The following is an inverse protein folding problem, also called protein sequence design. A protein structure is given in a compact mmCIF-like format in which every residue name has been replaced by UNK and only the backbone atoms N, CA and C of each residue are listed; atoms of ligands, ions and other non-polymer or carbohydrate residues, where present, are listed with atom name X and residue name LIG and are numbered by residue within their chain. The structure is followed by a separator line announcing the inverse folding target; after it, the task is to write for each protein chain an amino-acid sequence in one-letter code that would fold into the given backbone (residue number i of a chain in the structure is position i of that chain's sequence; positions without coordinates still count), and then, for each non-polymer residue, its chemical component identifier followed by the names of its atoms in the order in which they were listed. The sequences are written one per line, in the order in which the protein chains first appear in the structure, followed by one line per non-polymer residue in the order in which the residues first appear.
data_IF_259249721268
#
_entry.id   IF_259249721268
#
_cell.length_a   1.000
_cell.length_b   1.000
_cell.length_c   1.000
_cell.angle_alpha   90.00
_cell.angle_beta   90.00
_cell.angle_gamma   90.00
#
_symmetry.space_group_name_H-M   'P 1'
#
loop_
_entity.id
_entity.type
_entity.pdbx_description
1 polymer ?
#
# COMPACT_ATOMS: atom_id res chain seq x y z
N UNK A 1 -9.11 -12.72 21.10
CA UNK A 1 -8.80 -12.12 19.37
C UNK A 1 -7.46 -11.98 19.83
N UNK A 2 -6.81 -12.11 19.12
CA UNK A 2 -5.38 -11.81 18.74
C UNK A 2 -4.66 -11.56 16.82
N UNK A 3 -5.14 -10.77 16.54
CA UNK A 3 -4.75 -10.51 14.71
C UNK A 3 -3.20 -10.15 14.70
N UNK A 4 -2.90 -10.42 13.77
CA UNK A 4 -1.53 -9.64 13.91
C UNK A 4 -1.40 -9.69 12.07
N UNK A 5 -1.01 -8.18 11.80
CA UNK A 5 -0.75 -7.71 10.86
C UNK A 5 0.41 -7.90 10.44
N UNK A 6 0.57 -7.91 9.09
CA UNK A 6 2.08 -8.26 8.66
C UNK A 6 2.15 -7.64 7.19
N UNK A 7 3.17 -6.05 7.38
CA UNK A 7 3.00 -5.08 6.62
C UNK A 7 3.95 -5.89 4.93
N UNK A 8 3.39 -5.69 3.55
CA UNK A 8 4.21 -6.22 2.60
C UNK A 8 4.06 -4.78 1.74
N UNK A 9 5.50 -4.07 2.11
CA UNK A 9 6.03 -3.01 1.72
C UNK A 9 6.97 -3.31 0.69
N UNK A 10 6.44 -2.93 -0.83
CA UNK A 10 6.99 -2.92 -1.50
C UNK A 10 7.75 -1.24 -1.78
N UNK A 11 9.18 -1.12 -1.72
CA UNK A 11 10.40 -0.16 -1.62
C UNK A 11 9.76 1.11 -2.63
N UNK A 12 8.71 0.79 -3.03
CA UNK A 12 7.81 1.75 -3.90
C UNK A 12 6.77 2.76 -3.67
N UNK A 13 6.44 2.38 -2.88
CA UNK A 13 5.09 2.61 -1.98
C UNK A 13 5.22 3.17 -1.15
N UNK A 14 6.65 3.36 0.13
CA UNK A 14 7.28 3.84 0.97
C UNK A 14 7.63 4.93 0.25
N UNK A 15 8.16 5.28 -0.87
CA UNK A 15 8.91 6.33 -1.75
C UNK A 15 7.79 7.58 -1.84
N UNK A 16 7.14 7.24 -2.98
CA UNK A 16 5.44 7.79 -3.03
C UNK A 16 4.76 8.44 -1.85
N UNK A 17 4.93 7.64 -0.67
CA UNK A 17 4.59 8.22 0.37
C UNK A 17 4.54 9.38 0.77
N UNK A 18 5.97 9.63 0.99
CA UNK A 18 7.01 10.59 1.47
C UNK A 18 6.84 11.71 0.46
N UNK A 19 7.22 11.66 -0.60
CA UNK A 19 6.74 12.24 -1.91
C UNK A 19 5.34 13.21 -1.53
N UNK A 20 4.41 12.66 -1.53
CA UNK A 20 2.77 12.96 -1.49
C UNK A 20 2.94 13.85 0.03
N UNK A 21 3.35 13.53 1.08
CA UNK A 21 2.89 13.84 2.22
C UNK A 21 3.98 15.27 2.51
N UNK A 22 5.24 14.96 1.68
CA UNK A 22 5.60 16.44 1.89
C UNK A 22 5.06 17.65 0.72
N UNK A 23 4.44 17.23 -0.71
CA UNK A 23 3.84 18.31 -1.03
C UNK A 23 2.68 18.81 -0.65
N UNK A 24 1.83 18.10 0.05
CA UNK A 24 0.48 18.31 0.87
C UNK A 24 1.40 19.28 2.13
N UNK A 25 2.04 18.77 3.08
CA UNK A 25 2.62 20.05 4.03
C UNK A 25 3.06 21.43 3.46
N UNK A 26 3.95 21.61 2.13
CA UNK A 26 4.61 22.63 1.40
C UNK A 26 3.13 23.40 1.28
N UNK A 27 1.99 22.81 0.17
CA UNK A 27 0.91 23.10 0.19
C UNK A 27 0.22 23.51 1.16
N UNK A 28 0.24 23.13 2.44
CA UNK A 28 -0.61 24.30 3.32
C UNK A 28 0.25 25.02 4.28
N UNK A 29 1.20 24.77 4.24
CA UNK A 29 2.49 25.94 4.52
C UNK A 29 2.23 27.05 3.61
N UNK A 30 1.90 27.22 2.63
CA UNK A 30 2.20 28.43 1.73
C UNK A 30 0.81 28.84 2.03
N UNK A 31 -0.65 28.24 1.78
CA UNK A 31 -1.81 28.87 2.08
C UNK A 31 -1.63 29.63 3.39
N UNK A 32 -1.57 28.79 4.53
CA UNK A 32 -1.10 29.75 5.73
C UNK A 32 -0.41 31.31 5.50
N UNK A 33 0.53 31.02 4.98
CA UNK A 33 1.32 32.08 4.68
C UNK A 33 0.49 32.77 3.67
N UNK A 34 0.03 32.46 2.58
CA UNK A 34 -0.85 33.40 2.05
C UNK A 34 -1.68 33.91 2.24
N UNK A 35 -2.70 33.51 3.59
CA UNK A 35 -3.82 33.81 3.99
C UNK A 35 -3.55 34.94 5.62
N UNK A 36 -2.60 34.73 6.12
CA UNK A 36 -1.80 35.48 7.14
C UNK A 36 -1.78 36.89 6.97
N UNK A 37 -0.99 36.87 5.24
CA UNK A 37 -0.67 37.99 4.87
C UNK A 37 -2.45 38.96 4.13
N UNK A 38 -3.09 38.27 4.06
CA UNK A 38 -4.81 38.91 3.52
C UNK A 38 -5.35 39.23 4.78
N UNK A 39 -5.20 38.87 6.30
CA UNK A 39 -5.40 39.18 7.15
C UNK A 39 -5.80 40.92 7.15
N UNK A 40 -4.70 41.85 6.92
CA UNK A 40 -4.22 42.89 6.90
C UNK A 40 -4.82 43.44 5.67
N UNK A 41 -6.28 44.27 6.20
CA UNK A 41 -7.44 44.55 5.58
C UNK A 41 -7.38 45.60 4.21
N UNK A 42 -6.30 46.01 4.32
CA UNK A 42 -5.79 47.50 3.81
C UNK A 42 -4.95 47.51 2.37
N UNK A 43 -4.35 46.34 2.50
CA UNK A 43 -3.07 46.38 1.02
C UNK A 43 -3.53 45.27 0.52
N UNK A 44 -4.04 44.78 -0.45
CA UNK A 44 -3.82 43.44 -0.80
C UNK A 44 -2.79 44.21 -2.67
N UNK A 45 -1.55 43.66 -1.94
CA UNK A 45 -0.95 44.11 -3.12
C UNK A 45 -0.96 42.86 -4.45
N UNK A 46 -1.00 43.05 -5.50
CA UNK A 46 -1.07 42.13 -6.77
C UNK A 46 0.02 40.92 -6.63
N UNK A 47 1.42 41.07 -5.76
CA UNK A 47 1.79 39.91 -5.33
C UNK A 47 1.13 38.93 -4.44
N UNK A 48 0.58 39.54 -3.41
CA UNK A 48 0.13 38.58 -2.36
C UNK A 48 -1.43 38.07 -2.49
N UNK A 49 -1.79 38.31 -3.63
CA UNK A 49 -3.18 37.29 -4.58
C UNK A 49 -2.21 36.43 -5.18
N UNK A 50 -0.89 36.90 -6.02
CA UNK A 50 -0.32 35.35 -6.44
C UNK A 50 0.27 34.14 -5.53
N UNK A 51 0.28 34.75 -4.15
CA UNK A 51 1.14 33.58 -3.02
C UNK A 51 -0.15 32.91 -3.15
N UNK A 52 -1.44 33.77 -2.61
CA UNK A 52 -2.30 32.64 -2.51
C UNK A 52 -2.96 32.09 -3.33
N UNK A 53 -2.82 31.93 -4.39
CA UNK A 53 -2.87 31.33 -5.89
C UNK A 53 -2.17 30.04 -5.80
N UNK A 54 -0.97 30.33 -6.15
CA UNK A 54 0.19 29.20 -5.95
C UNK A 54 0.03 28.45 -4.55
N UNK A 55 -0.09 28.87 -3.64
CA UNK A 55 -0.41 27.91 -2.38
C UNK A 55 -1.94 27.39 -2.62
N UNK A 56 -3.08 27.96 -3.14
CA UNK A 56 -4.23 26.90 -3.66
C UNK A 56 -3.87 26.24 -4.55
N UNK A 57 -2.97 26.24 -5.69
CA UNK A 57 -2.80 25.25 -6.86
C UNK A 57 -2.05 24.27 -5.99
N UNK A 58 -0.58 24.79 -5.39
CA UNK A 58 -0.30 23.75 -4.98
C UNK A 58 -0.52 22.36 -3.63
N UNK A 59 -2.15 22.95 -3.11
CA UNK A 59 -2.92 22.09 -2.29
C UNK A 59 -3.42 21.44 -2.82
N UNK A 60 -4.29 22.02 -4.18
CA UNK A 60 -4.76 21.21 -4.80
C UNK A 60 -4.22 20.14 -5.65
N UNK A 61 -3.05 20.62 -6.16
CA UNK A 61 -2.40 19.46 -6.82
C UNK A 61 -1.61 18.45 -5.70
N UNK A 62 -1.18 18.91 -4.75
CA UNK A 62 -0.66 17.87 -3.59
C UNK A 62 -1.85 16.77 -2.85
N UNK A 63 -2.97 17.72 -2.88
CA UNK A 63 -4.67 16.59 -3.03
C UNK A 63 -4.56 15.78 -3.70
N UNK A 64 -4.63 16.23 -5.03
CA UNK A 64 -4.79 15.53 -6.20
C UNK A 64 -3.80 14.25 -6.37
N UNK A 65 -2.09 14.70 -6.20
CA UNK A 65 -1.31 14.08 -6.33
C UNK A 65 -1.80 12.92 -4.76
N UNK A 66 -1.36 13.60 -3.59
CA UNK A 66 -1.67 12.90 -2.23
C UNK A 66 -2.51 11.61 -1.89
N UNK A 67 -4.17 12.23 -2.77
CA UNK A 67 -5.29 11.21 -2.41
C UNK A 67 -5.56 10.66 -3.45
N UNK A 68 -6.00 10.88 -4.55
CA UNK A 68 -6.22 10.32 -5.78
C UNK A 68 -5.40 9.48 -6.41
N UNK A 69 -4.03 10.01 -6.91
CA UNK A 69 -2.87 9.32 -7.11
C UNK A 69 -3.02 7.75 -6.61
N UNK A 70 -2.77 7.83 -5.22
CA UNK A 70 -2.14 6.58 -4.39
C UNK A 70 -4.02 5.63 -4.70
N UNK A 71 -4.85 5.94 -5.22
CA UNK A 71 -6.58 5.03 -5.49
C UNK A 71 -5.75 4.38 -6.46
N UNK A 72 -5.54 5.09 -7.53
CA UNK A 72 -5.39 5.13 -8.72
C UNK A 72 -4.49 4.01 -8.56
N UNK A 73 -3.69 4.40 -8.30
CA UNK A 73 -1.86 3.39 -8.05
C UNK A 73 -2.98 1.76 -7.56
N UNK A 74 -3.70 2.44 -6.17
CA UNK A 74 -4.21 1.03 -5.44
C UNK A 74 -5.24 0.44 -6.63
N UNK A 75 -5.90 0.98 -7.05
CA UNK A 75 -6.66 0.29 -8.28
C UNK A 75 -5.91 -0.54 -9.61
N UNK A 76 -4.67 -0.22 -10.22
CA UNK A 76 -3.78 -0.31 -11.10
C UNK A 76 -2.81 -1.64 -10.03
N UNK A 77 -2.42 -1.70 -9.25
CA UNK A 77 -1.82 -2.91 -8.43
C UNK A 77 -2.73 -3.72 -7.87
N UNK A 78 -2.67 -4.99 -8.39
CA UNK A 78 -3.51 -5.47 -7.53
C UNK A 78 -3.12 -6.23 -6.95
N UNK A 79 -1.84 -5.81 -6.36
CA UNK A 79 -0.92 -6.53 -5.39
C UNK A 79 -1.26 -6.23 -3.71
N UNK A 80 -1.08 -7.17 -2.70
CA UNK A 80 -1.29 -6.69 -1.63
C UNK A 80 -0.71 -5.67 -0.84
N UNK A 81 -1.39 -4.70 -0.11
CA UNK A 81 -0.77 -3.98 0.64
C UNK A 81 -0.13 -4.79 2.28
N UNK A 82 -0.76 -5.84 2.87
CA UNK A 82 -0.84 -5.84 3.94
C UNK A 82 -1.41 -7.85 4.07
N UNK A 83 -0.91 -8.63 4.68
CA UNK A 83 -1.62 -9.60 5.13
C UNK A 83 -2.49 -9.51 6.70
N UNK A 84 -3.32 -9.88 6.76
CA UNK A 84 -4.08 -10.32 8.07
C UNK A 84 -4.32 -11.43 8.74
N UNK A 85 -3.48 -11.83 9.64
CA UNK A 85 -3.62 -13.09 10.18
C UNK A 85 -4.25 -13.23 11.61
N UNK A 86 -5.83 -13.98 11.60
CA UNK A 86 -6.24 -14.00 12.64
C UNK A 86 -6.58 -15.72 13.15
N UNK A 87 -7.51 -15.56 14.00
CA UNK A 87 -7.45 -17.23 14.89
C UNK A 87 -7.85 -18.08 13.52
N UNK A 88 -8.80 -17.73 12.71
CA UNK A 88 -9.79 -18.14 11.86
C UNK A 88 -9.00 -18.17 9.76
N UNK A 89 -8.66 -17.00 10.03
CA UNK A 89 -8.10 -16.71 8.21
C UNK A 89 -6.87 -16.01 8.37
N UNK A 90 -6.87 -15.86 6.79
CA UNK A 90 -5.42 -15.29 6.30
C UNK A 90 -6.18 -14.27 5.61
N UNK A 91 -6.11 -13.13 5.32
CA UNK A 91 -6.35 -12.10 4.61
C UNK A 91 -5.28 -11.42 3.94
N UNK A 92 -5.30 -11.03 2.64
CA UNK A 92 -4.21 -10.55 1.95
C UNK A 92 -5.21 -9.10 1.36
N UNK A 93 -4.88 -8.57 2.08
CA UNK A 93 -5.62 -6.72 1.78
C UNK A 93 -5.06 -5.72 0.83
N UNK A 94 -5.59 -5.25 0.13
CA UNK A 94 -5.62 -4.41 -0.89
C UNK A 94 -5.44 -2.90 -0.73
N UNK A 95 -4.85 -2.05 -1.31
CA UNK A 95 -4.79 -0.36 -0.78
C UNK A 95 -6.60 -0.01 -0.94
N UNK A 96 -7.30 -0.56 -1.52
CA UNK A 96 -8.69 0.69 -1.17
C UNK A 96 -9.59 0.25 0.28
N UNK A 97 -8.85 -0.59 0.64
CA UNK A 97 -9.67 -1.10 2.28
C UNK A 97 -8.77 0.03 3.55
N UNK A 98 -7.93 1.07 3.04
CA UNK A 98 -6.96 1.00 4.30
C UNK A 98 -7.93 2.67 4.40
N UNK A 99 -8.52 3.60 3.34
CA UNK A 99 -9.10 5.04 3.28
C UNK A 99 -10.38 4.88 3.12
N UNK A 100 -11.02 4.09 2.34
CA UNK A 100 -12.58 4.37 2.08
C UNK A 100 -12.68 3.00 3.10
N UNK A 101 -13.58 3.00 3.73
CA UNK A 101 -14.53 0.88 4.12
C UNK A 101 -15.47 0.83 2.84
N UNK A 102 -14.68 1.17 1.31
CA UNK A 102 -15.17 -0.17 0.60
C UNK A 102 -14.75 -1.34 0.36
N UNK A 103 -15.60 -2.04 0.34
CA UNK A 103 -15.29 -3.49 0.24
C UNK A 103 -14.37 -3.67 -1.54
N UNK A 104 -12.91 -2.97 -0.70
CA UNK A 104 -11.45 -4.11 -1.13
C UNK A 104 -11.39 -5.30 -1.26
N UNK A 105 -11.24 -5.90 -2.86
CA UNK A 105 -10.51 -7.17 -2.83
C UNK A 105 -9.55 -7.77 -1.23
N UNK A 106 -10.45 -7.88 -0.56
CA UNK A 106 -9.45 -9.03 0.27
C UNK A 106 -10.14 -10.47 0.20
N UNK A 107 -8.68 -11.29 -0.18
CA UNK A 107 -8.73 -12.67 -0.71
C UNK A 107 -8.41 -13.08 0.92
N UNK A 108 -9.14 -13.76 0.91
CA UNK A 108 -9.55 -14.62 2.95
C UNK A 108 -9.52 -16.22 2.45
N UNK A 109 -8.47 -16.43 2.99
CA UNK A 109 -8.06 -18.23 3.14
C UNK A 109 -8.25 -18.60 4.26
N UNK A 110 -8.58 -19.87 4.40
CA UNK A 110 -8.84 -20.24 6.64
C UNK A 110 -7.93 -20.82 6.48
N UNK A 111 -7.23 -20.56 7.32
CA UNK A 111 -6.47 -20.58 8.20
C UNK A 111 -5.74 -22.35 8.84
N UNK A 112 -6.97 -22.56 9.12
CA UNK A 112 -7.07 -24.06 9.75
C UNK A 112 -6.73 -25.23 8.40
N UNK A 113 -6.19 -26.37 8.91
CA UNK A 113 -6.06 -27.03 7.69
C UNK A 113 -5.01 -26.76 6.60
N UNK A 114 -4.35 -25.57 6.91
CA UNK A 114 -2.93 -25.21 6.42
C UNK A 114 -1.73 -26.02 6.92
N UNK A 115 -0.53 -26.70 5.89
CA UNK A 115 0.29 -27.66 6.59
C UNK A 115 1.60 -27.42 6.75
N UNK A 116 1.39 -26.69 5.29
CA UNK A 116 2.63 -26.22 4.61
C UNK A 116 2.71 -24.84 3.93
N UNK A 117 3.86 -24.00 3.74
CA UNK A 117 3.64 -22.95 2.71
C UNK A 117 4.75 -23.22 1.18
N UNK A 118 4.53 -22.91 0.11
CA UNK A 118 5.18 -23.58 -0.98
C UNK A 118 5.31 -22.08 -1.66
N UNK A 119 6.74 -21.31 -1.61
CA UNK A 119 6.60 -20.26 -1.93
C UNK A 119 7.72 -20.21 -3.54
N UNK A 120 6.98 -19.55 -4.34
CA UNK A 120 7.94 -19.15 -5.31
C UNK A 120 8.03 -18.38 -6.05
N UNK A 121 9.11 -17.92 -7.08
CA UNK A 121 9.34 -16.89 -7.03
C UNK A 121 8.53 -16.47 -8.45
N UNK A 122 7.94 -14.49 -8.82
CA UNK A 122 7.58 -14.38 -9.82
C UNK A 122 8.29 -13.11 -10.45
N UNK A 123 8.88 -13.60 -11.31
CA UNK A 123 9.12 -12.47 -12.22
C UNK A 123 8.68 -11.86 -13.47
N UNK A 124 8.21 -10.37 -12.86
CA UNK A 124 7.67 -9.46 -14.42
C UNK A 124 8.55 -8.67 -14.75
N UNK A 125 8.47 -8.57 -16.22
CA UNK A 125 9.14 -7.49 -16.93
C UNK A 125 7.99 -6.64 -17.52
N UNK A 126 7.79 -5.57 -17.24
CA UNK A 126 7.48 -4.28 -17.63
C UNK A 126 7.67 -3.98 -19.12
N UNK A 127 7.04 -3.34 -19.56
CA UNK A 127 6.89 -2.58 -21.42
C UNK A 127 8.26 -1.93 -21.10
N UNK A 128 8.96 -1.38 -20.48
CA UNK A 128 10.10 -0.83 -20.51
C UNK A 128 11.44 -1.67 -20.28
N UNK A 129 11.37 -2.87 -19.79
CA UNK A 129 12.22 -4.11 -19.71
C UNK A 129 12.67 -4.17 -18.51
N UNK A 130 12.23 -3.49 -17.59
CA UNK A 130 12.73 -3.77 -15.93
C UNK A 130 12.04 -4.70 -15.52
N UNK A 131 12.84 -5.58 -14.68
CA UNK A 131 12.26 -7.05 -13.99
C UNK A 131 11.91 -6.25 -12.48
N UNK A 132 10.50 -6.79 -12.23
CA UNK A 132 10.16 -6.88 -10.97
C UNK A 132 10.37 -7.85 -10.24
N UNK A 133 10.13 -7.92 -9.11
CA UNK A 133 10.34 -9.58 -8.39
C UNK A 133 9.37 -9.33 -7.71
N UNK A 134 8.60 -10.35 -7.66
CA UNK A 134 7.52 -10.83 -6.26
C UNK A 134 7.71 -12.27 -6.08
N UNK A 135 6.88 -12.28 -4.96
CA UNK A 135 6.65 -13.61 -4.31
C UNK A 135 5.17 -14.34 -4.67
N UNK A 136 5.30 -15.76 -3.92
CA UNK A 136 3.62 -16.58 -4.59
C UNK A 136 4.12 -16.92 -3.63
N UNK A 137 2.74 -17.37 -2.72
CA UNK A 137 2.73 -18.40 -1.69
C UNK A 137 1.61 -19.26 -1.70
N UNK A 138 1.86 -20.44 -2.50
CA UNK A 138 0.91 -21.21 -1.99
C UNK A 138 0.63 -21.74 -0.95
N UNK A 139 -0.86 -22.02 -0.52
CA UNK A 139 -0.89 -22.47 0.93
C UNK A 139 -1.26 -24.17 1.20
N UNK A 140 -0.85 -25.03 1.61
CA UNK A 140 -0.85 -26.06 1.17
C UNK A 140 -1.65 -26.96 2.40
N UNK A 141 -2.45 -27.51 1.85
CA UNK A 141 -3.75 -28.56 3.11
C UNK A 141 -3.14 -29.51 3.84
N UNK A 142 -3.24 -30.35 4.62
CA UNK A 142 -2.99 -31.78 5.23
C UNK A 142 -3.36 -32.70 3.92
N UNK A 143 -4.02 -32.24 3.03
CA UNK A 143 -3.82 -33.80 2.33
C UNK A 143 -2.98 -33.42 1.02
N UNK A 144 -2.34 -32.24 0.73
CA UNK A 144 -1.75 -32.17 -0.34
C UNK A 144 -1.80 -31.18 -0.85
N UNK A 145 -3.58 -30.70 -1.27
CA UNK A 145 -3.89 -30.06 -1.96
C UNK A 145 -3.68 -28.46 -1.84
N UNK A 146 -3.84 -27.81 -2.73
CA UNK A 146 -3.49 -26.59 -2.60
C UNK A 146 -4.88 -25.67 -1.93
N UNK A 147 -5.37 -24.97 -0.96
CA UNK A 147 -6.11 -24.06 -0.15
C UNK A 147 -5.83 -22.96 -0.73
N UNK A 148 -5.45 -22.22 -1.32
CA UNK A 148 -5.15 -20.93 -1.61
C UNK A 148 -3.65 -20.16 -2.06
N UNK A 149 -3.70 -19.09 -2.76
CA UNK A 149 -2.53 -19.02 -3.27
C UNK A 149 -2.46 -17.01 -3.30
N UNK A 150 -1.44 -16.68 -1.71
CA UNK A 150 -1.12 -15.32 -1.47
C UNK A 150 0.17 -15.07 -2.70
N UNK A 151 -0.53 -13.66 -3.35
CA UNK A 151 0.36 -13.13 -4.27
C UNK A 151 0.89 -11.83 -4.33
N UNK A 152 1.67 -11.54 -5.02
CA UNK A 152 2.42 -10.12 -4.61
C UNK A 152 2.87 -9.87 -3.18
N UNK A 153 3.88 -10.85 -2.44
CA UNK A 153 4.61 -10.96 -1.55
C UNK A 153 5.52 -10.00 -1.94
N UNK A 154 6.47 -9.37 -1.23
CA UNK A 154 6.97 -8.02 -1.88
C UNK A 154 8.85 -8.68 -0.79
N UNK A 155 8.81 -10.03 -0.44
CA UNK A 155 10.25 -10.59 -0.22
C UNK A 155 9.91 -11.98 0.41
N UNK A 156 11.33 -12.56 0.53
CA UNK A 156 10.99 -13.82 1.30
C UNK A 156 10.59 -13.69 2.81
N UNK A 157 10.85 -12.73 3.36
CA UNK A 157 10.60 -12.12 4.57
C UNK A 157 9.73 -12.07 5.13
N UNK A 158 8.87 -11.51 4.56
CA UNK A 158 7.18 -11.05 4.58
C UNK A 158 6.76 -12.65 4.16
N UNK A 159 6.87 -13.95 3.44
CA UNK A 159 6.72 -15.09 3.63
C UNK A 159 6.75 -15.82 4.84
N UNK A 160 7.93 -15.49 5.57
CA UNK A 160 8.36 -16.36 6.61
C UNK A 160 8.18 -16.04 7.32
N UNK A 161 7.53 -14.74 7.63
CA UNK A 161 7.03 -13.83 8.90
C UNK A 161 5.06 -14.59 8.84
N UNK A 162 4.58 -14.98 7.60
CA UNK A 162 3.04 -15.29 7.61
C UNK A 162 3.89 -16.97 7.89
N UNK A 163 4.73 -17.61 7.15
CA UNK A 163 4.71 -19.03 7.78
C UNK A 163 4.85 -19.31 9.17
N UNK A 164 5.74 -18.20 9.83
CA UNK A 164 6.23 -18.25 11.52
C UNK A 164 4.54 -18.61 12.15
N UNK A 165 4.20 -16.90 11.60
CA UNK A 165 2.93 -16.96 12.28
C UNK A 165 1.95 -17.74 12.18
N UNK A 166 1.58 -18.53 11.38
CA UNK A 166 0.86 -19.44 11.17
C UNK A 166 1.19 -20.95 11.66
N UNK A 167 2.93 -20.88 12.01
CA UNK A 167 3.39 -21.90 12.35
C UNK A 167 3.29 -23.06 11.43
N UNK A 168 3.47 -23.00 10.34
CA UNK A 168 3.87 -23.96 9.00
C UNK A 168 4.87 -24.16 8.79
N UNK A 169 5.83 -25.32 7.93
CA UNK A 169 6.94 -25.46 7.30
C UNK A 169 6.41 -24.52 5.97
N UNK A 170 7.59 -23.94 5.95
CA UNK A 170 7.86 -22.93 4.35
C UNK A 170 9.11 -23.56 3.50
N UNK A 171 8.86 -24.21 2.82
CA UNK A 171 9.63 -24.65 1.55
C UNK A 171 9.73 -23.72 0.11
N UNK A 172 10.78 -23.68 -0.05
CA UNK A 172 11.46 -22.77 -1.38
C UNK A 172 11.45 -23.71 -2.84
N UNK A 173 10.66 -22.64 -3.44
CA UNK A 173 11.33 -23.27 -5.16
C UNK A 173 11.21 -22.49 -5.90
N UNK A 174 12.75 -22.38 -6.22
CA UNK A 174 13.53 -20.98 -6.84
C UNK A 174 14.38 -21.84 -7.98
#
# INVERSE_FOLDING_TARGET
MTSKTISNKSGLTSLFGIFIGQGFLVGLILITLGLTKTIDPFVLTSYEYGLVLEGLVVTVLGTLGGVFMPIVIGLIMKDPIRFIIDDDYIEAVQFGGLIIKSPSFVERYPKEGVSSIELSEVVRTNDEGMDTTTYSAKLIGNDGVTIGTLRGISSTGVAEEIAETIKVDLSRNF
#
